data_IF_165712050370
#
_entry.id   IF_165712050370
#
_cell.length_a   1.000
_cell.length_b   1.000
_cell.length_c   1.000
_cell.angle_alpha   90.00
_cell.angle_beta   90.00
_cell.angle_gamma   90.00
#
_symmetry.space_group_name_H-M   'P 1'
#
loop_
_entity.id
_entity.type
_entity.pdbx_description
1 polymer ?
#
# COMPACT_ATOMS: atom_id res chain seq x y z
N UNK A 1 0.69 -10.62 9.82
CA UNK A 1 0.91 -9.43 9.61
C UNK A 1 0.17 -8.49 8.64
N UNK A 2 -0.58 -7.86 8.60
CA UNK A 2 -0.74 -6.81 7.65
C UNK A 2 -0.08 -6.47 6.93
N UNK A 3 -0.03 -6.32 5.33
CA UNK A 3 0.46 -5.85 4.53
C UNK A 3 1.19 -4.28 4.98
N UNK A 4 2.37 -3.63 4.55
CA UNK A 4 2.61 -2.19 5.12
C UNK A 4 1.55 -1.52 5.02
N UNK A 5 1.42 -1.58 3.22
CA UNK A 5 0.40 -1.32 2.24
C UNK A 5 -0.62 -0.84 3.15
N UNK A 6 -1.61 -1.81 3.79
CA UNK A 6 -2.71 -1.60 4.09
C UNK A 6 -3.16 -0.95 5.74
N UNK A 7 -1.58 -1.12 6.90
CA UNK A 7 -2.03 -0.38 7.57
C UNK A 7 -1.67 0.89 7.29
N UNK A 8 -0.99 1.80 6.38
CA UNK A 8 -0.95 2.81 5.57
C UNK A 8 -1.74 3.42 5.40
N UNK A 9 -2.88 2.65 4.69
CA UNK A 9 -4.05 3.09 3.73
C UNK A 9 -5.34 3.70 5.44
N UNK A 10 -4.65 2.69 6.68
CA UNK A 10 -5.98 2.84 7.66
C UNK A 10 -5.25 4.22 8.28
N UNK A 11 -4.23 4.75 8.55
CA UNK A 11 -3.82 5.58 8.74
C UNK A 11 -4.18 6.50 7.84
N UNK A 12 -4.25 7.09 6.51
CA UNK A 12 -4.89 7.79 5.94
C UNK A 12 -6.47 8.14 6.05
N UNK A 13 -7.12 6.92 6.34
CA UNK A 13 -8.79 7.40 6.22
C UNK A 13 -9.17 7.70 7.45
N UNK A 14 -8.27 7.27 8.74
CA UNK A 14 -8.01 7.77 10.17
C UNK A 14 -7.68 9.35 10.15
N UNK A 15 -6.97 9.67 9.38
CA UNK A 15 -6.51 11.11 9.73
C UNK A 15 -7.40 11.91 8.57
N UNK A 16 -7.84 11.40 7.73
CA UNK A 16 -8.83 11.94 6.81
C UNK A 16 -10.15 12.74 7.73
N UNK A 17 -10.38 11.23 8.84
CA UNK A 17 -11.85 11.80 9.39
C UNK A 17 -11.64 12.64 10.58
N UNK A 18 -9.96 12.82 11.21
CA UNK A 18 -9.64 13.75 12.06
C UNK A 18 -9.75 15.43 11.56
N UNK A 19 -9.38 15.08 10.50
CA UNK A 19 -9.23 16.48 9.71
C UNK A 19 -10.88 17.21 9.43
N UNK A 20 -11.02 17.35 10.35
CA UNK A 20 -12.77 18.33 10.00
C UNK A 20 -12.30 19.58 10.28
N UNK A 21 -11.38 20.28 11.02
CA UNK A 21 -11.18 21.77 10.37
C UNK A 21 -11.73 22.26 9.71
N UNK A 22 -12.12 23.78 9.71
CA UNK A 22 -12.89 24.39 8.50
C UNK A 22 -11.75 25.43 7.90
N UNK A 23 -10.90 25.59 8.40
CA UNK A 23 -9.33 26.13 8.34
C UNK A 23 -9.33 25.58 6.84
N UNK A 24 -8.57 26.66 5.89
CA UNK A 24 -7.90 26.31 4.39
C UNK A 24 -7.02 25.26 4.62
N UNK A 25 -5.74 25.00 5.83
CA UNK A 25 -5.01 24.26 5.54
C UNK A 25 -5.46 22.88 6.13
N UNK A 26 -6.60 22.75 6.75
CA UNK A 26 -7.24 21.74 7.29
C UNK A 26 -7.87 20.77 5.85
N UNK A 27 -8.45 22.03 4.92
CA UNK A 27 -9.55 21.25 3.95
C UNK A 27 -8.26 20.82 2.90
N UNK A 28 -7.10 21.64 2.71
CA UNK A 28 -6.19 21.13 2.09
C UNK A 28 -5.64 20.11 2.44
N UNK A 29 -4.86 20.00 3.26
CA UNK A 29 -4.11 18.18 3.89
C UNK A 29 -5.87 17.25 4.00
N UNK A 30 -6.88 17.41 4.49
CA UNK A 30 -7.77 16.72 3.62
C UNK A 30 -8.11 16.32 2.53
N UNK A 31 -7.73 16.97 1.11
CA UNK A 31 -8.17 17.03 0.15
C UNK A 31 -6.49 16.09 -0.88
N UNK A 32 -5.74 16.25 0.29
CA UNK A 32 -4.33 15.71 -0.55
C UNK A 32 -4.00 13.98 0.16
N UNK A 33 -4.76 13.74 1.57
CA UNK A 33 -5.05 12.86 1.83
C UNK A 33 -6.32 11.64 1.38
N UNK A 34 -7.05 12.59 1.03
CA UNK A 34 -8.32 11.63 -0.17
C UNK A 34 -7.20 11.03 -1.72
N UNK A 35 -6.59 11.99 -2.31
CA UNK A 35 -6.13 12.02 -3.41
C UNK A 35 -5.30 10.61 -3.23
N UNK A 36 -4.64 10.37 -2.23
CA UNK A 36 -3.58 9.40 -1.94
C UNK A 36 -4.13 8.44 -1.73
N UNK A 37 -5.32 8.34 -0.70
CA UNK A 37 -6.16 7.37 -1.06
C UNK A 37 -6.46 6.47 -2.48
N UNK A 38 -6.70 7.49 -2.88
CA UNK A 38 -7.77 7.38 -4.42
C UNK A 38 -6.22 6.05 -5.00
N UNK A 39 -4.96 6.95 -5.16
CA UNK A 39 -3.98 6.53 -5.46
C UNK A 39 -3.70 5.19 -5.08
N UNK A 40 -3.98 4.45 -3.97
CA UNK A 40 -3.21 3.55 -3.13
C UNK A 40 -4.50 2.95 -3.71
N UNK A 41 -5.85 2.77 -3.87
CA UNK A 41 -6.81 1.84 -4.28
C UNK A 41 -6.56 1.24 -5.61
N UNK A 42 -5.88 2.56 -6.72
CA UNK A 42 -5.44 1.57 -8.28
C UNK A 42 -4.04 1.62 -8.07
N UNK A 43 -3.45 1.64 -7.14
CA UNK A 43 -2.18 1.12 -7.08
C UNK A 43 -2.65 -0.56 -6.33
N UNK A 44 -2.25 -1.69 -7.62
CA UNK A 44 -1.92 -2.76 -7.44
C UNK A 44 -0.06 -3.04 -7.15
N UNK A 45 0.07 -3.51 -5.39
CA UNK A 45 1.49 -3.46 -5.94
C UNK A 45 1.47 -4.81 -6.14
N UNK A 46 2.31 -4.90 -7.25
CA UNK A 46 2.92 -6.01 -8.30
C UNK A 46 3.56 -6.74 -6.63
N UNK A 47 3.06 -8.37 -6.99
CA UNK A 47 3.75 -9.09 -5.81
C UNK A 47 5.35 -9.41 -6.77
N UNK A 48 5.70 -8.40 -5.86
CA UNK A 48 7.15 -8.18 -5.34
C UNK A 48 7.81 -9.71 -5.16
N UNK A 49 8.22 -10.53 -6.01
CA UNK A 49 8.65 -11.48 -5.94
C UNK A 49 9.20 -11.79 -4.81
N UNK A 50 9.30 -12.30 -3.88
CA UNK A 50 10.26 -12.11 -2.54
C UNK A 50 11.22 -12.34 -3.11
N UNK A 51 12.51 -11.38 -3.16
CA UNK A 51 13.99 -12.05 -3.53
C UNK A 51 14.25 -13.32 -3.28
N UNK A 52 14.06 -14.41 -4.25
CA UNK A 52 13.70 -15.56 -3.73
C UNK A 52 14.57 -16.72 -4.23
N UNK A 53 15.83 -16.52 -2.55
CA UNK A 53 17.04 -17.55 -2.57
C UNK A 53 16.21 -19.04 -2.61
N UNK A 54 14.52 -19.08 -2.52
CA UNK A 54 13.51 -20.59 -2.48
C UNK A 54 13.39 -20.78 -4.22
N UNK A 55 14.25 -21.65 -3.96
CA UNK A 55 13.83 -22.35 -5.47
C UNK A 55 12.85 -23.41 -5.31
N UNK A 56 11.39 -23.04 -5.85
CA UNK A 56 9.91 -24.04 -5.88
C UNK A 56 10.80 -25.27 -6.10
N UNK A 57 10.37 -26.38 -5.62
CA UNK A 57 10.73 -27.95 -6.06
C UNK A 57 10.58 -27.89 -7.34
N UNK A 58 9.74 -27.69 -7.95
CA UNK A 58 9.26 -27.79 -9.39
C UNK A 58 9.89 -27.36 -10.59
N UNK A 59 10.84 -26.24 -9.96
CA UNK A 59 11.51 -25.29 -10.98
C UNK A 59 12.92 -26.48 -10.87
N UNK A 60 12.93 -26.63 -9.41
CA UNK A 60 14.57 -27.48 -9.12
C UNK A 60 15.12 -29.22 -10.40
N UNK A 61 13.37 -29.43 -11.00
CA UNK A 61 14.11 -30.50 -11.80
C UNK A 61 14.09 -30.21 -13.57
N UNK A 62 13.89 -28.98 -13.58
CA UNK A 62 14.75 -28.16 -14.88
C UNK A 62 16.10 -27.99 -15.16
N UNK A 63 16.33 -27.75 -14.03
CA UNK A 63 18.09 -27.53 -13.77
C UNK A 63 19.18 -28.11 -14.08
N UNK A 64 18.67 -29.58 -13.80
CA UNK A 64 19.83 -31.03 -13.89
C UNK A 64 19.73 -30.49 -14.90
N UNK A 65 21.71 -30.53 -15.91
CA UNK A 65 22.13 -31.44 -17.05
C UNK A 65 21.74 -33.29 -17.08
#
# INVERSE_FOLDING_TARGET
MPPTYVLARDHLERAATILQGADQRSRQLRHIIERTIGLMDDFRPEQSAPASNVVEINDYRHLRP
#
